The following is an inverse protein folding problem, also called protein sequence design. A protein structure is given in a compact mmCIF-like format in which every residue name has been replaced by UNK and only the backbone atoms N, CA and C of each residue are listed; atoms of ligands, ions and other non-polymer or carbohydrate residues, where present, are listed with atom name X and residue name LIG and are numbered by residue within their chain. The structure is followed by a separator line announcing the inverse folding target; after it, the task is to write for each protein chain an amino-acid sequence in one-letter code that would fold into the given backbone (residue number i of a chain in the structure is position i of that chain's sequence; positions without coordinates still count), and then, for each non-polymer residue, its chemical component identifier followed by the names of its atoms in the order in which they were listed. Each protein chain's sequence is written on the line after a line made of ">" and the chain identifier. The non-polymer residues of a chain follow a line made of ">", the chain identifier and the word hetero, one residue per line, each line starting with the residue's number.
data_IF_736276271643
#
_entry.id   IF_736276271643
#
_cell.length_a   1.000
_cell.length_b   1.000
_cell.length_c   1.000
_cell.angle_alpha   90.00
_cell.angle_beta   90.00
_cell.angle_gamma   90.00
#
_symmetry.space_group_name_H-M   'P 1'
#
loop_
_entity.id
_entity.type
_entity.pdbx_description
1 polymer ?
#
# COMPACT_ATOMS: atom_id res chain seq x y z
N UNK A 1 6.36 13.13 25.10
CA UNK A 1 6.31 13.12 23.66
C UNK A 1 7.43 13.48 22.97
N UNK A 2 8.11 12.68 22.29
CA UNK A 2 9.30 13.13 21.30
C UNK A 2 8.57 13.37 20.07
N UNK A 3 9.08 14.86 19.16
CA UNK A 3 8.59 15.23 18.28
C UNK A 3 9.87 15.23 17.50
N UNK A 4 9.84 14.30 16.07
CA UNK A 4 10.90 14.52 15.17
C UNK A 4 11.45 15.89 14.75
N UNK A 5 12.92 15.90 14.38
CA UNK A 5 13.48 17.23 14.45
C UNK A 5 12.94 17.63 12.51
N UNK A 6 13.19 19.40 13.11
CA UNK A 6 12.75 19.41 11.42
C UNK A 6 13.59 19.27 10.34
N UNK A 7 14.87 19.14 10.56
CA UNK A 7 15.61 18.35 9.65
C UNK A 7 15.05 17.15 8.92
N UNK A 8 14.58 16.32 9.74
CA UNK A 8 14.17 15.10 9.95
C UNK A 8 13.07 14.97 8.70
N UNK A 9 12.15 15.99 9.46
CA UNK A 9 10.78 16.38 8.48
C UNK A 9 10.35 16.65 7.07
N UNK A 10 11.61 17.72 7.09
CA UNK A 10 11.51 18.19 5.87
C UNK A 10 12.25 17.12 4.50
N UNK A 11 13.12 16.05 5.03
CA UNK A 11 13.15 14.98 4.14
C UNK A 11 12.35 13.56 4.41
N UNK A 12 11.03 13.63 4.98
CA UNK A 12 10.21 12.93 4.45
C UNK A 12 9.62 12.63 3.23
N UNK A 13 9.95 11.00 3.23
CA UNK A 13 9.15 10.76 1.73
C UNK A 13 7.56 11.91 1.55
N UNK A 14 6.54 11.05 2.73
CA UNK A 14 5.85 11.34 3.12
C UNK A 14 5.08 12.88 3.80
N UNK A 15 5.31 13.90 3.21
CA UNK A 15 4.53 14.65 3.73
C UNK A 15 3.37 15.09 3.82
N UNK A 16 2.10 14.91 2.73
CA UNK A 16 1.42 15.34 2.43
C UNK A 16 -0.35 14.77 3.44
N UNK A 17 -0.21 16.08 4.41
CA UNK A 17 -0.74 15.42 5.66
C UNK A 17 -2.73 14.90 5.80
N UNK A 18 -3.05 14.93 4.08
CA UNK A 18 -3.92 13.62 4.12
C UNK A 18 -4.00 12.51 3.78
N UNK A 19 -2.85 12.03 3.95
CA UNK A 19 -2.35 10.69 4.18
C UNK A 19 -3.19 9.64 5.51
N UNK A 20 -3.37 10.72 6.54
CA UNK A 20 -4.25 9.74 7.57
C UNK A 20 -5.61 9.70 6.87
N UNK A 21 -6.42 10.27 6.62
CA UNK A 21 -7.56 10.57 6.08
C UNK A 21 -7.31 9.17 4.86
N UNK A 22 -6.38 9.52 3.78
CA UNK A 22 -6.47 8.74 2.67
C UNK A 22 -6.40 6.67 3.19
N UNK A 23 -6.05 6.94 3.89
CA UNK A 23 -5.41 5.71 4.42
C UNK A 23 -6.69 4.99 5.59
N UNK A 24 -7.24 5.64 5.92
CA UNK A 24 -8.47 5.35 7.08
C UNK A 24 -9.29 3.95 7.20
N UNK A 25 -9.85 3.56 7.93
CA UNK A 25 -10.29 2.37 7.90
C UNK A 25 -11.80 2.75 6.68
N UNK A 26 -12.44 3.56 6.26
CA UNK A 26 -13.88 3.87 5.33
C UNK A 26 -13.15 3.24 4.05
N UNK A 27 -11.35 3.67 3.91
CA UNK A 27 -10.77 3.76 2.66
C UNK A 27 -10.14 2.13 2.52
N UNK A 28 -9.90 1.47 3.98
CA UNK A 28 -9.97 0.00 3.60
C UNK A 28 -10.46 -1.03 2.54
N UNK A 29 -9.93 -1.74 1.72
CA UNK A 29 -8.89 -1.81 2.01
C UNK A 29 -8.15 -1.20 0.39
N UNK A 30 -8.76 -0.23 -0.31
CA UNK A 30 -8.61 0.15 -1.39
C UNK A 30 -7.64 1.30 -1.25
N UNK A 31 -6.89 1.95 -0.12
CA UNK A 31 -6.17 2.66 0.10
C UNK A 31 -4.78 1.94 -0.25
N UNK A 32 -4.76 0.58 -0.10
CA UNK A 32 -3.77 -0.07 -0.63
C UNK A 32 -2.91 0.15 -2.12
N UNK A 33 -4.05 0.36 -2.60
CA UNK A 33 -3.50 0.16 -3.98
C UNK A 33 -2.96 1.32 -4.64
N UNK A 34 -2.68 2.72 -4.00
CA UNK A 34 -1.81 3.56 -4.49
C UNK A 34 -0.40 3.18 -4.10
N UNK A 35 0.23 2.13 -2.98
CA UNK A 35 1.49 1.62 -2.79
C UNK A 35 1.66 0.52 -3.69
N UNK A 36 0.37 -0.24 -3.97
CA UNK A 36 0.20 -1.73 -4.66
C UNK A 36 0.68 -1.41 -6.37
N UNK A 37 0.50 0.20 -6.51
CA UNK A 37 1.11 0.53 -8.18
C UNK A 37 2.60 1.16 -8.22
N UNK A 38 3.18 1.19 -7.15
CA UNK A 38 4.42 1.14 -7.42
C UNK A 38 5.30 0.20 -7.50
N UNK A 39 4.36 -1.21 -7.56
CA UNK A 39 5.40 -1.82 -8.03
C UNK A 39 4.88 -2.41 -9.84
N UNK A 40 5.31 -3.32 -10.16
CA UNK A 40 5.59 -3.64 -11.62
C UNK A 40 4.69 -5.07 -11.92
N UNK A 41 3.39 -4.77 -12.20
CA UNK A 41 3.28 -5.92 -12.37
C UNK A 41 2.80 -6.50 -14.29
N UNK A 42 3.04 -7.98 -13.91
CA UNK A 42 2.80 -8.53 -15.23
C UNK A 42 1.31 -8.51 -15.81
N UNK A 43 0.32 -9.00 -14.45
CA UNK A 43 -0.56 -8.72 -14.59
C UNK A 43 -1.37 -8.04 -13.86
N UNK A 44 -2.30 -7.33 -13.88
CA UNK A 44 -3.04 -6.04 -12.74
C UNK A 44 -3.78 -7.20 -11.64
N UNK A 45 -4.19 -6.83 -10.33
CA UNK A 45 -4.98 -7.61 -9.60
C UNK A 45 -6.83 -7.13 -10.17
N UNK A 46 -7.31 -8.20 -9.87
CA UNK A 46 -8.66 -7.90 -9.77
C UNK A 46 -9.45 -7.77 -7.95
N UNK A 47 -9.05 -8.12 -7.42
CA UNK A 47 -9.68 -7.73 -5.66
C UNK A 47 -8.30 -7.82 -5.08
N UNK A 48 -8.93 -6.53 -3.93
CA UNK A 48 -7.83 -5.82 -3.62
C UNK A 48 -7.16 -6.73 -2.25
N UNK A 49 -8.63 -7.63 -1.44
CA UNK A 49 -8.56 -8.52 -0.54
C UNK A 49 -9.53 -9.14 -0.57
N UNK A 50 -9.46 -10.28 -0.21
CA UNK A 50 -10.28 -11.47 -0.04
C UNK A 50 -10.25 -11.92 1.44
N UNK A 51 -11.66 -11.96 2.06
CA UNK A 51 -11.59 -11.82 2.93
C UNK A 51 -13.12 -13.26 3.52
N UNK A 52 -12.73 -13.99 2.16
CA UNK A 52 -14.04 -14.91 2.03
C UNK A 52 -13.71 -16.12 3.13
N UNK A 53 -12.55 -16.21 3.29
CA UNK A 53 -11.69 -17.73 4.27
C UNK A 53 -11.24 -17.65 5.26
N UNK A 54 -11.78 -16.57 6.02
CA UNK A 54 -10.70 -16.22 7.28
C UNK A 54 -10.22 -17.75 8.15
N UNK A 55 -9.11 -17.64 8.57
CA UNK A 55 -8.07 -16.98 8.72
C UNK A 55 -7.16 -16.59 7.83
N UNK A 56 -7.27 -17.33 6.40
CA UNK A 56 -6.89 -17.57 4.90
C UNK A 56 -7.23 -16.22 4.33
N UNK A 57 -6.59 -15.01 4.71
CA UNK A 57 -6.99 -13.49 3.52
C UNK A 57 -5.77 -13.59 2.53
N UNK A 58 -6.54 -13.06 1.23
CA UNK A 58 -5.84 -13.19 0.38
C UNK A 58 -5.47 -11.66 -0.35
N UNK A 59 -4.61 -10.95 -0.96
CA UNK A 59 -3.95 -9.76 -0.86
C UNK A 59 -3.65 -9.96 -2.85
N UNK A 60 -4.60 -8.56 -3.61
CA UNK A 60 -4.37 -9.02 -4.59
C UNK A 60 -4.44 -9.56 -5.44
N UNK A 61 -5.95 -10.78 -5.25
CA UNK A 61 -5.90 -11.70 -6.03
C UNK A 61 -6.27 -11.15 -7.84
N UNK A 62 -5.71 -12.23 -8.26
CA UNK A 62 -6.09 -12.36 -9.75
C UNK A 62 -4.24 -11.23 -10.27
N UNK A 63 -3.70 -11.20 -9.61
CA UNK A 63 -2.60 -10.37 -9.57
C UNK A 63 -1.29 -10.98 -9.93
N UNK A 64 -0.11 -10.91 -11.07
CA UNK A 64 0.64 -11.79 -11.62
C UNK A 64 2.08 -10.64 -10.82
N UNK A 65 3.25 -10.74 -10.62
CA UNK A 65 4.54 -9.97 -10.82
C UNK A 65 5.96 -11.10 -10.53
N UNK A 66 6.80 -10.61 -10.83
CA UNK A 66 8.07 -11.29 -10.29
C UNK A 66 8.69 -9.85 -9.76
N UNK A 67 8.81 -10.73 -8.09
CA UNK A 67 9.63 -10.04 -7.48
C UNK A 67 10.87 -9.72 -7.65
N UNK A 68 12.09 -10.49 -8.67
CA UNK A 68 13.04 -9.86 -8.58
C UNK A 68 13.41 -8.96 -9.79
N UNK A 69 12.18 -8.77 -11.26
CA UNK A 69 11.85 -7.58 -11.93
C UNK A 69 12.01 -6.43 -10.65
N UNK A 70 11.50 -6.73 -9.79
CA UNK A 70 10.99 -5.58 -9.01
C UNK A 70 11.85 -4.87 -8.00
N UNK A 71 13.13 -5.69 -7.45
CA UNK A 71 13.76 -5.42 -7.35
C UNK A 71 15.47 -5.21 -7.58
N UNK A 72 15.78 -6.38 -8.85
CA UNK A 72 17.07 -5.99 -9.61
C UNK A 72 16.41 -5.49 -11.07
#
# INVERSE_FOLDING_TARGET
>A
MFHPSPKFIGQANLTDPTVTERFSEPHFPECFREYADLLTWDRYWTTTLDTSHAPFWKWFVGGKLNVSYNCV
#
